data_IF_070559025029
#
_entry.id   IF_070559025029
#
_cell.length_a   1.000
_cell.length_b   1.000
_cell.length_c   1.000
_cell.angle_alpha   90.00
_cell.angle_beta   90.00
_cell.angle_gamma   90.00
#
_symmetry.space_group_name_H-M   'P 1'
#
loop_
_entity.id
_entity.type
_entity.pdbx_description
1 polymer ?
#
# COMPACT_ATOMS: atom_id res chain seq x y z
N UNK A 1 11.73 43.61 7.27
CA UNK A 1 10.24 43.72 6.77
C UNK A 1 10.50 42.69 5.52
N UNK A 2 10.44 41.38 6.12
CA UNK A 2 10.68 40.39 4.89
C UNK A 2 9.34 40.84 3.84
N UNK A 3 9.44 41.06 3.03
CA UNK A 3 8.38 40.74 1.50
C UNK A 3 8.63 38.84 1.39
N UNK A 4 7.20 38.61 1.71
CA UNK A 4 6.86 37.45 1.36
C UNK A 4 6.17 37.27 -0.15
N UNK A 5 7.03 37.25 -1.32
CA UNK A 5 6.56 37.11 -2.57
C UNK A 5 5.33 35.91 -2.89
N UNK A 6 4.81 36.75 -2.95
CA UNK A 6 3.24 35.79 -3.10
C UNK A 6 3.64 35.10 -4.32
N UNK A 7 3.58 33.71 -4.22
CA UNK A 7 3.59 32.72 -5.35
C UNK A 7 2.54 32.87 -6.50
N UNK A 8 2.53 32.99 -7.17
CA UNK A 8 1.59 33.18 -8.63
C UNK A 8 0.94 31.55 -8.51
N UNK A 9 -0.83 31.95 -8.51
CA UNK A 9 -1.64 30.73 -8.05
C UNK A 9 -1.00 30.07 -9.62
N UNK A 10 -0.86 28.14 -9.01
CA UNK A 10 -0.49 27.89 -10.29
C UNK A 10 -2.03 26.97 -10.62
N UNK A 11 -2.56 26.72 -11.88
CA UNK A 11 -3.81 25.89 -12.05
C UNK A 11 -3.31 24.44 -12.72
N UNK A 12 -4.31 23.75 -12.40
CA UNK A 12 -3.76 22.02 -13.22
C UNK A 12 -5.24 21.79 -13.76
N UNK A 13 -4.82 21.65 -15.02
CA UNK A 13 -5.74 20.56 -15.21
C UNK A 13 -6.56 19.26 -15.10
N UNK A 14 -7.88 18.36 -15.11
CA UNK A 14 -7.90 17.60 -14.36
C UNK A 14 -9.58 16.97 -15.15
N UNK A 15 -9.88 15.88 -14.42
CA UNK A 15 -11.25 15.16 -14.77
C UNK A 15 -12.15 14.79 -13.52
N UNK A 16 -12.90 15.71 -13.29
CA UNK A 16 -13.80 16.02 -11.99
C UNK A 16 -14.47 14.49 -11.72
N UNK A 17 -13.94 13.68 -10.53
CA UNK A 17 -14.17 12.63 -10.24
C UNK A 17 -15.60 12.54 -9.27
N UNK A 18 -15.98 13.65 -8.58
CA UNK A 18 -16.83 14.16 -7.73
C UNK A 18 -16.98 15.83 -8.29
N UNK A 19 -18.35 16.05 -7.56
CA UNK A 19 -19.34 17.12 -7.43
C UNK A 19 -18.78 17.82 -6.24
N UNK A 20 -17.99 19.45 -6.26
CA UNK A 20 -17.82 19.97 -5.09
C UNK A 20 -16.52 20.50 -5.46
N UNK A 21 -16.52 21.91 -4.58
CA UNK A 21 -15.21 22.38 -4.27
C UNK A 21 -14.53 22.38 -3.15
N UNK A 22 -13.67 22.16 -3.14
CA UNK A 22 -12.62 21.37 -1.81
C UNK A 22 -11.45 22.38 -1.66
N UNK A 23 -11.50 23.33 -0.23
CA UNK A 23 -10.32 24.52 -0.06
C UNK A 23 -9.80 23.37 1.25
N UNK A 24 -8.33 23.43 1.36
CA UNK A 24 -7.68 22.71 2.14
C UNK A 24 -5.94 23.22 2.00
N UNK A 25 -5.69 22.61 3.35
CA UNK A 25 -3.98 22.20 2.73
C UNK A 25 -3.83 21.24 2.22
N UNK A 26 -2.77 20.94 0.96
CA UNK A 26 -2.27 19.85 0.47
C UNK A 26 -1.23 19.41 1.44
N UNK A 27 -1.46 17.67 0.70
CA UNK A 27 -0.65 16.71 1.13
C UNK A 27 -0.18 15.92 0.40
N UNK A 28 0.92 15.83 0.11
CA UNK A 28 1.59 15.27 -1.28
C UNK A 28 1.87 14.06 -0.81
N UNK A 29 0.95 12.83 -1.02
CA UNK A 29 1.14 11.66 -0.48
C UNK A 29 2.05 10.76 -1.49
N UNK A 30 3.35 10.24 -1.09
CA UNK A 30 4.22 9.36 -2.15
C UNK A 30 4.74 8.17 -1.29
N UNK A 31 3.79 7.43 -1.87
CA UNK A 31 4.30 5.63 -1.92
C UNK A 31 6.07 5.60 -2.13
N UNK A 32 6.65 5.77 -0.91
CA UNK A 32 8.02 5.37 -0.94
C UNK A 32 8.04 3.98 -0.98
N UNK A 33 8.88 3.43 -2.16
CA UNK A 33 9.44 1.79 -1.93
C UNK A 33 10.19 1.66 -1.11
N UNK A 34 9.95 1.04 0.22
CA UNK A 34 11.01 0.48 1.24
C UNK A 34 12.38 -0.15 0.19
N UNK A 35 12.99 1.12 0.79
CA UNK A 35 15.17 0.80 0.32
C UNK A 35 15.30 -0.76 0.71
N UNK A 36 15.23 -1.80 -0.16
CA UNK A 36 15.91 -3.09 0.51
C UNK A 36 17.09 -3.12 0.61
N UNK A 37 17.00 -3.18 2.27
CA UNK A 37 18.82 -2.61 2.85
C UNK A 37 19.67 -3.98 2.23
N UNK A 38 20.57 -3.55 1.67
CA UNK A 38 21.75 -4.39 1.17
C UNK A 38 22.67 -5.35 2.41
N UNK A 39 22.47 -5.16 2.90
CA UNK A 39 22.78 -5.95 4.27
C UNK A 39 22.68 -7.78 4.20
N UNK A 40 23.75 -8.41 4.56
CA UNK A 40 24.30 -9.80 4.59
C UNK A 40 23.97 -10.27 5.87
N UNK A 41 22.69 -11.22 6.31
CA UNK A 41 22.45 -11.45 7.66
C UNK A 41 23.33 -12.37 7.94
N UNK A 42 23.79 -12.42 9.33
CA UNK A 42 24.47 -13.31 9.86
C UNK A 42 23.82 -15.00 10.32
N UNK A 43 24.29 -15.91 9.80
CA UNK A 43 23.85 -17.63 10.18
C UNK A 43 22.67 -17.57 11.09
N UNK A 44 23.44 -17.17 12.18
CA UNK A 44 22.72 -17.09 13.51
C UNK A 44 21.60 -16.67 13.47
N UNK A 45 21.12 -15.61 12.54
CA UNK A 45 20.00 -14.44 12.45
C UNK A 45 18.85 -14.81 11.69
N UNK A 46 19.01 -15.89 10.70
CA UNK A 46 18.60 -16.46 9.83
C UNK A 46 17.11 -16.44 9.92
N UNK A 47 17.04 -17.84 11.18
CA UNK A 47 15.81 -18.21 11.61
C UNK A 47 14.63 -16.63 12.62
N UNK A 48 15.82 -15.98 13.24
CA UNK A 48 14.69 -14.50 13.85
C UNK A 48 14.34 -13.96 12.67
N UNK A 49 15.07 -14.01 11.31
CA UNK A 49 14.20 -13.20 10.48
C UNK A 49 13.58 -13.71 9.57
N UNK A 50 12.85 -14.93 9.37
CA UNK A 50 12.32 -16.08 9.20
C UNK A 50 11.18 -15.44 9.97
N UNK A 51 11.05 -15.79 11.25
CA UNK A 51 10.33 -15.36 12.67
C UNK A 51 9.62 -13.86 12.32
N UNK A 52 10.48 -12.78 11.61
CA UNK A 52 9.93 -11.66 12.20
C UNK A 52 9.26 -11.13 10.39
N UNK A 53 9.48 -12.15 9.58
CA UNK A 53 8.72 -12.28 8.27
C UNK A 53 7.75 -13.15 8.68
N UNK A 54 7.17 -13.79 8.65
CA UNK A 54 5.88 -14.91 9.13
C UNK A 54 5.34 -13.81 10.03
N UNK A 55 5.82 -13.29 10.86
CA UNK A 55 4.68 -12.71 11.93
C UNK A 55 4.28 -11.42 11.27
N UNK A 56 5.15 -10.87 10.40
CA UNK A 56 4.82 -9.43 9.59
C UNK A 56 3.55 -10.03 8.60
N UNK A 57 3.55 -10.86 8.08
CA UNK A 57 2.42 -11.61 7.58
C UNK A 57 1.03 -11.55 7.93
N UNK A 58 1.49 -12.30 9.48
CA UNK A 58 0.48 -12.96 10.04
C UNK A 58 -0.09 -11.13 10.51
N UNK A 59 0.53 -9.69 11.09
CA UNK A 59 -0.04 -9.10 11.53
C UNK A 59 -1.08 -7.81 10.08
N UNK A 60 -0.34 -8.03 9.05
CA UNK A 60 -1.25 -7.70 7.84
C UNK A 60 -2.40 -8.44 7.69
N UNK A 61 -2.42 -9.86 7.87
CA UNK A 61 -3.27 -10.58 7.53
C UNK A 61 -4.38 -10.07 8.75
N UNK A 62 -4.60 -9.98 9.96
CA UNK A 62 -5.09 -9.02 10.65
C UNK A 62 -5.60 -8.03 10.65
N UNK A 63 -5.18 -7.23 10.00
CA UNK A 63 -5.28 -5.77 9.87
C UNK A 63 -6.17 -5.76 8.92
N UNK A 64 -5.89 -6.38 7.77
CA UNK A 64 -6.65 -6.58 6.47
C UNK A 64 -7.80 -7.41 6.76
N UNK A 65 -8.11 -8.26 7.26
CA UNK A 65 -9.12 -9.19 8.39
C UNK A 65 -9.92 -7.90 8.82
N UNK A 66 -9.35 -7.11 9.60
CA UNK A 66 -10.25 -5.84 10.63
C UNK A 66 -10.72 -4.64 9.75
N UNK A 67 -10.01 -4.43 8.43
CA UNK A 67 -10.53 -3.29 7.74
C UNK A 67 -11.45 -3.85 6.54
N UNK A 68 -11.67 -4.67 6.59
CA UNK A 68 -12.90 -5.79 5.69
C UNK A 68 -13.63 -5.89 6.38
N UNK A 69 -14.28 -6.09 7.59
CA UNK A 69 -15.08 -6.52 8.71
C UNK A 69 -15.74 -5.09 8.58
N UNK A 70 -15.10 -3.61 8.92
CA UNK A 70 -15.70 -2.73 8.67
C UNK A 70 -16.05 -2.07 7.33
N UNK A 71 -15.31 -2.28 6.51
CA UNK A 71 -15.78 -1.78 5.36
C UNK A 71 -17.21 -2.49 5.02
N UNK A 72 -17.19 -4.03 5.15
CA UNK A 72 -19.21 -4.68 5.34
C UNK A 72 -19.65 -4.17 5.97
N UNK A 73 -19.56 -3.42 6.91
CA UNK A 73 -20.69 -3.02 8.10
C UNK A 73 -20.83 -1.31 7.75
N UNK A 74 -19.83 -0.63 6.99
CA UNK A 74 -20.35 0.70 6.87
C UNK A 74 -21.23 0.90 5.20
N UNK A 75 -20.20 -0.45 4.70
CA UNK A 75 -20.62 0.15 2.37
C UNK A 75 -21.19 -1.32 2.33
N UNK A 76 -21.40 -2.83 2.78
CA UNK A 76 -21.91 -3.91 2.23
C UNK A 76 -21.01 -4.63 1.96
N UNK A 77 -21.20 -6.20 1.91
CA UNK A 77 -20.56 -7.46 1.23
C UNK A 77 -19.76 -7.06 -0.19
N UNK A 78 -20.58 -6.63 -0.89
CA UNK A 78 -19.56 -6.56 -2.12
C UNK A 78 -17.93 -5.40 -2.37
N UNK A 79 -18.70 -4.73 -1.56
CA UNK A 79 -17.29 -3.71 -1.21
C UNK A 79 -16.22 -4.55 -0.90
N UNK A 80 -16.58 -5.52 0.49
CA UNK A 80 -15.51 -5.97 1.26
C UNK A 80 -14.37 -7.07 0.33
N UNK A 81 -15.02 -7.93 -0.54
CA UNK A 81 -14.70 -8.64 -1.25
C UNK A 81 -13.38 -8.29 -1.32
N UNK A 82 -12.93 -7.01 -2.12
CA UNK A 82 -11.44 -6.58 -2.46
C UNK A 82 -10.61 -7.03 -1.82
N UNK A 83 -10.91 -7.03 -0.29
CA UNK A 83 -9.88 -7.71 0.78
C UNK A 83 -9.70 -9.06 0.73
N UNK A 84 -10.90 -9.93 0.15
CA UNK A 84 -10.55 -11.20 0.02
C UNK A 84 -9.67 -12.05 -0.77
N UNK A 85 -9.09 -11.23 -1.88
CA UNK A 85 -8.33 -11.44 -2.74
C UNK A 85 -6.74 -11.31 -2.46
N UNK A 86 -6.51 -9.89 -1.39
CA UNK A 86 -5.46 -9.83 -0.30
C UNK A 86 -5.26 -10.85 0.22
N UNK A 87 -6.25 -11.28 1.35
CA UNK A 87 -5.86 -12.08 2.27
C UNK A 87 -5.82 -13.40 1.19
N UNK A 88 -6.34 -13.92 0.07
CA UNK A 88 -5.72 -15.14 -0.41
C UNK A 88 -4.25 -15.11 -0.79
N UNK A 89 -4.02 -14.07 -1.21
CA UNK A 89 -2.20 -13.30 -1.37
C UNK A 89 -1.58 -13.87 0.06
N UNK A 90 -1.92 -13.16 0.94
CA UNK A 90 -0.93 -13.41 1.97
C UNK A 90 -1.01 -15.21 2.63
N UNK A 91 -2.28 -15.68 2.01
CA UNK A 91 -2.17 -17.53 2.77
C UNK A 91 -1.63 -18.08 1.50
N UNK A 92 -0.72 -17.71 0.41
CA UNK A 92 -0.21 -18.43 -0.82
C UNK A 92 1.12 -18.97 0.23
N UNK A 93 0.92 -19.97 0.53
CA UNK A 93 2.13 -21.32 1.05
C UNK A 93 3.44 -21.05 -0.42
N UNK A 94 3.28 -20.89 -1.34
CA UNK A 94 4.45 -20.79 -2.41
C UNK A 94 5.32 -19.06 -2.33
N UNK A 95 4.40 -18.25 -1.98
CA UNK A 95 5.03 -17.00 -1.66
C UNK A 95 5.81 -16.98 -0.20
N UNK A 96 5.37 -17.76 0.52
CA UNK A 96 5.66 -17.80 2.14
C UNK A 96 7.06 -18.97 1.85
N UNK A 97 6.67 -19.66 1.42
CA UNK A 97 8.03 -20.96 1.03
C UNK A 97 8.90 -19.90 -0.10
N UNK A 98 8.83 -19.79 -0.63
CA UNK A 98 9.81 -18.70 -2.11
C UNK A 98 10.45 -17.47 -1.19
N UNK A 99 9.73 -16.99 -0.02
CA UNK A 99 10.47 -15.79 0.52
C UNK A 99 11.15 -16.76 1.58
N UNK A 100 11.34 -17.60 2.71
CA UNK A 100 11.97 -18.10 3.54
C UNK A 100 12.75 -18.93 3.04
N UNK A 101 12.75 -19.65 1.92
CA UNK A 101 14.03 -20.13 0.93
C UNK A 101 15.02 -19.16 0.65
N UNK A 102 14.21 -18.04 0.14
CA UNK A 102 15.37 -16.53 -0.18
C UNK A 102 16.28 -16.06 1.14
N UNK A 103 15.31 -16.06 1.95
CA UNK A 103 15.84 -15.46 3.54
C UNK A 103 17.34 -16.88 4.02
N UNK A 104 16.98 -18.05 3.61
CA UNK A 104 17.96 -18.77 3.96
C UNK A 104 19.34 -19.21 3.53
N UNK A 105 19.01 -19.10 1.80
CA UNK A 105 20.03 -19.21 0.60
C UNK A 105 20.11 -17.70 0.50
N UNK A 106 19.92 -17.00 0.49
CA UNK A 106 21.08 -15.40 0.20
C UNK A 106 21.26 -14.79 1.11
N UNK A 107 20.96 -15.13 2.73
CA UNK A 107 21.41 -14.37 3.37
C UNK A 107 21.02 -13.32 3.93
N UNK A 108 19.64 -12.84 2.90
CA UNK A 108 19.24 -11.26 2.89
C UNK A 108 18.20 -11.34 3.80
N UNK A 109 18.02 -10.08 3.84
CA UNK A 109 16.84 -9.13 5.29
C UNK A 109 15.20 -9.60 4.44
N UNK A 110 14.09 -9.74 5.51
CA UNK A 110 13.04 -10.40 4.66
C UNK A 110 12.62 -9.18 3.76
N UNK A 111 12.71 -8.00 3.89
CA UNK A 111 12.79 -6.72 2.94
C UNK A 111 12.72 -7.25 1.40
N UNK A 112 13.92 -7.47 1.48
CA UNK A 112 14.69 -7.85 0.23
C UNK A 112 14.32 -9.27 -0.50
N UNK A 113 14.14 -10.71 0.58
CA UNK A 113 13.63 -11.82 -0.09
C UNK A 113 12.45 -11.38 -0.23
N UNK A 114 11.45 -10.84 0.41
CA UNK A 114 9.97 -10.78 -0.21
C UNK A 114 9.65 -9.95 -1.27
N UNK A 115 10.21 -8.56 -1.45
CA UNK A 115 10.39 -7.91 -2.65
C UNK A 115 10.72 -8.61 -4.08
N UNK A 116 12.04 -9.50 -4.28
CA UNK A 116 12.04 -10.05 -4.80
C UNK A 116 11.70 -11.34 -5.43
N UNK A 117 10.43 -11.88 -4.51
CA UNK A 117 9.47 -12.35 -4.56
C UNK A 117 8.25 -12.24 -5.17
N UNK A 118 7.71 -11.13 -4.71
CA UNK A 118 6.48 -10.59 -5.20
C UNK A 118 7.07 -9.74 -6.62
N UNK A 119 8.42 -9.48 -6.97
CA UNK A 119 8.86 -9.32 -8.22
C UNK A 119 8.89 -10.30 -9.60
N UNK A 120 8.68 -11.28 -8.67
CA UNK A 120 8.43 -12.77 -10.13
C UNK A 120 6.56 -12.87 -9.97
N UNK A 121 6.06 -12.59 -9.27
CA UNK A 121 4.61 -12.66 -9.11
C UNK A 121 4.15 -11.29 -9.91
N UNK A 122 4.61 -10.13 -9.88
CA UNK A 122 3.89 -9.06 -10.28
C UNK A 122 3.89 -9.73 -12.12
N UNK A 123 5.45 -10.22 -12.46
CA UNK A 123 5.72 -10.06 -13.97
C UNK A 123 4.72 -11.49 -14.35
N UNK A 124 4.64 -12.51 -13.44
CA UNK A 124 3.56 -13.29 -13.85
C UNK A 124 2.06 -12.81 -14.29
N UNK A 125 1.31 -11.81 -13.10
CA UNK A 125 0.65 -11.52 -13.06
C UNK A 125 -0.05 -10.71 -14.54
N UNK A 126 1.61 -9.70 -15.03
CA UNK A 126 1.27 -8.39 -16.12
C UNK A 126 1.18 -9.40 -17.17
N UNK A 127 2.02 -10.67 -17.45
CA UNK A 127 2.01 -11.50 -18.69
C UNK A 127 0.57 -12.23 -18.53
N UNK A 128 -0.10 -12.60 -17.85
CA UNK A 128 -1.41 -13.09 -18.14
C UNK A 128 -2.36 -12.07 -18.00
N UNK A 129 -3.08 -12.10 -19.21
CA UNK A 129 -4.43 -11.88 -19.57
C UNK A 129 -5.44 -11.37 -18.50
N UNK A 130 -5.52 -12.59 -17.90
CA UNK A 130 -7.07 -12.13 -16.54
C UNK A 130 -6.11 -12.06 -15.51
N UNK A 131 -4.98 -12.20 -15.20
CA UNK A 131 -4.67 -11.11 -13.80
C UNK A 131 -4.27 -9.49 -13.76
N UNK A 132 -3.42 -9.64 -14.99
CA UNK A 132 -3.24 -8.29 -14.80
C UNK A 132 -4.26 -7.15 -14.30
N UNK A 133 -5.52 -7.18 -14.12
CA UNK A 133 -6.17 -6.06 -13.66
C UNK A 133 -6.05 -5.96 -11.87
N UNK A 134 -5.43 -7.78 -11.35
CA UNK A 134 -4.86 -7.94 -9.48
C UNK A 134 -3.35 -7.42 -9.41
N UNK A 135 -2.65 -6.68 -10.52
CA UNK A 135 -1.84 -6.51 -10.40
C UNK A 135 -1.14 -5.15 -9.25
N UNK A 136 -2.16 -4.59 -9.08
CA UNK A 136 -2.68 -3.15 -7.89
C UNK A 136 -2.58 -3.77 -6.41
N UNK A 137 -3.57 -5.03 -6.56
CA UNK A 137 -3.58 -5.92 -5.06
C UNK A 137 -2.54 -6.46 -4.87
N UNK A 138 -1.65 -7.28 -5.95
CA UNK A 138 -0.48 -7.31 -5.78
C UNK A 138 0.16 -6.35 -4.62
N UNK A 139 0.71 -5.41 -5.77
CA UNK A 139 1.52 -3.87 -5.21
C UNK A 139 1.16 -3.75 -3.97
N UNK A 140 -0.30 -3.43 -3.27
CA UNK A 140 -1.00 -3.16 -2.33
C UNK A 140 -0.41 -4.45 -1.02
N UNK A 141 -0.50 -5.33 -1.37
CA UNK A 141 0.01 -6.44 -0.30
C UNK A 141 1.79 -6.29 -0.36
N UNK A 142 2.60 -6.32 -1.49
CA UNK A 142 4.10 -5.91 -1.34
C UNK A 142 4.25 -4.70 -0.69
N UNK A 143 3.62 -3.70 -0.46
CA UNK A 143 3.74 -2.50 -0.22
C UNK A 143 3.33 -2.67 1.45
N UNK A 144 2.44 -2.95 2.10
CA UNK A 144 1.81 -3.26 3.63
C UNK A 144 2.82 -4.43 4.17
N UNK A 145 3.04 -5.33 3.59
CA UNK A 145 4.08 -6.03 3.99
C UNK A 145 5.68 -5.56 4.46
N UNK A 146 6.38 -4.93 3.54
CA UNK A 146 7.53 -4.38 3.76
C UNK A 146 7.39 -3.24 4.44
N UNK A 147 6.23 -2.34 4.48
CA UNK A 147 6.17 -0.89 5.67
C UNK A 147 6.31 -1.53 7.13
N UNK A 148 5.15 -2.74 7.09
CA UNK A 148 5.33 -3.74 8.51
C UNK A 148 6.81 -4.11 8.62
N UNK A 149 7.71 -4.98 7.80
CA UNK A 149 8.88 -5.02 7.95
C UNK A 149 9.93 -4.30 8.40
N UNK A 150 9.84 -2.44 7.85
CA UNK A 150 10.19 -1.67 8.28
C UNK A 150 10.54 -0.69 9.08
N UNK A 151 9.75 -1.65 10.20
CA UNK A 151 8.45 -1.27 11.07
C UNK A 151 7.75 0.34 11.54
N UNK A 152 7.55 0.66 10.05
CA UNK A 152 6.37 1.63 9.76
C UNK A 152 5.18 0.77 10.67
N UNK A 153 4.39 2.26 10.87
CA UNK A 153 2.89 1.84 10.85
C UNK A 153 2.30 1.78 9.62
N UNK A 154 1.55 0.59 9.11
CA UNK A 154 0.60 1.01 7.92
C UNK A 154 0.55 2.67 7.51
N UNK A 155 0.74 3.14 6.73
CA UNK A 155 0.48 3.98 5.82
C UNK A 155 0.85 5.69 6.32
N UNK A 156 1.71 6.38 5.79
CA UNK A 156 2.00 7.53 6.15
C UNK A 156 1.13 8.68 5.96
N UNK A 157 -0.30 8.15 5.89
CA UNK A 157 -1.81 8.83 6.04
C UNK A 157 -2.22 8.61 7.46
N UNK A 158 -1.45 8.27 8.08
CA UNK A 158 -1.92 8.55 9.75
C UNK A 158 -1.98 9.91 10.41
N UNK A 159 -0.82 10.80 9.77
CA UNK A 159 -0.46 12.12 10.15
C UNK A 159 -1.62 13.14 9.59
N UNK A 160 -2.41 12.84 8.53
CA UNK A 160 -2.96 13.59 8.27
C UNK A 160 -4.39 14.12 8.76
N UNK A 161 -4.19 15.60 8.42
CA UNK A 161 -5.19 16.51 9.94
C UNK A 161 -6.22 16.54 8.77
N UNK A 162 -7.56 16.88 9.78
CA UNK A 162 -8.68 17.31 9.12
C UNK A 162 -8.48 18.66 7.55
N UNK A 163 -9.62 18.54 7.30
CA UNK A 163 -9.44 20.10 5.93
C UNK A 163 -7.77 20.08 5.41
N UNK A 164 -7.63 18.66 4.91
CA UNK A 164 -6.18 18.52 4.00
C UNK A 164 -7.41 18.21 2.49
N UNK A 165 -6.36 18.21 1.33
CA UNK A 165 -6.71 17.62 0.33
C UNK A 165 -5.29 16.87 -0.08
N UNK A 166 -5.69 15.89 0.03
CA UNK A 166 -3.99 14.75 -0.42
C UNK A 166 -3.94 15.00 -2.06
N UNK A 167 -2.97 14.88 -2.33
CA UNK A 167 -2.69 15.04 -3.38
C UNK A 167 -1.51 13.22 -3.94
N UNK A 168 -1.94 12.51 -4.71
CA UNK A 168 -0.83 11.19 -4.69
C UNK A 168 -0.90 11.00 -6.14
N UNK A 169 -0.05 9.98 -6.32
CA UNK A 169 0.15 9.58 -7.59
C UNK A 169 -0.76 8.24 -7.78
N UNK A 170 -0.94 7.91 -7.06
CA UNK A 170 -2.28 6.96 -6.98
C UNK A 170 -2.17 6.12 -5.15
N UNK A 171 -3.45 5.75 -5.14
CA UNK A 171 -3.70 5.35 -4.16
C UNK A 171 -4.07 3.40 -4.31
N UNK A 172 -3.35 3.32 -3.19
CA UNK A 172 -3.63 1.56 -2.92
C UNK A 172 -5.20 1.52 -2.54
N UNK A 173 -5.86 0.33 -2.43
CA UNK A 173 -7.21 0.41 -1.86
C UNK A 173 -7.23 -0.08 -0.38
N UNK A 174 -6.22 -0.16 0.17
CA UNK A 174 -6.25 0.11 1.72
C UNK A 174 -5.90 1.76 2.61
N UNK A 175 -5.24 2.09 1.30
CA UNK A 175 -5.06 3.68 1.63
C UNK A 175 -6.62 4.41 1.65
N UNK A 176 -7.37 3.91 0.23
CA UNK A 176 -8.39 4.87 -0.01
C UNK A 176 -9.81 4.64 1.24
N UNK A 177 -9.81 3.32 1.54
CA UNK A 177 -10.70 3.11 2.56
C UNK A 177 -9.84 3.66 4.17
N UNK A 178 -8.52 3.65 4.36
CA UNK A 178 -8.43 4.89 5.53
C UNK A 178 -8.35 6.30 5.61
N UNK A 179 -8.33 6.93 3.97
CA UNK A 179 -8.57 7.97 3.75
C UNK A 179 -10.41 8.34 3.96
N UNK A 180 -11.23 7.40 2.97
CA UNK A 180 -12.46 7.77 3.44
C UNK A 180 -13.17 8.12 5.39
N UNK A 181 -12.71 7.53 5.92
CA UNK A 181 -12.70 7.44 7.02
C UNK A 181 -12.03 8.80 8.01
N UNK A 182 -11.18 9.91 7.42
CA UNK A 182 -10.53 10.96 7.71
C UNK A 182 -11.74 12.11 7.11
N UNK A 183 -11.68 13.14 7.97
CA UNK A 183 -12.41 14.66 7.14
C UNK A 183 -11.37 15.07 6.13
N UNK A 184 -11.40 14.51 5.07
CA UNK A 184 -10.26 15.28 4.03
C UNK A 184 -11.47 15.62 3.31
N UNK A 185 -10.64 16.93 2.55
CA UNK A 185 -11.57 17.96 1.74
C UNK A 185 -11.64 17.81 0.28
N UNK A 186 -10.57 16.68 0.02
CA UNK A 186 -10.69 16.52 -1.33
C UNK A 186 -9.59 15.35 -1.72
N UNK A 187 -9.62 14.47 -2.94
CA UNK A 187 -8.50 13.55 -3.70
C UNK A 187 -7.80 14.11 -4.55
N UNK A 188 -6.92 14.43 -4.80
CA UNK A 188 -5.91 14.58 -6.69
C UNK A 188 -5.01 13.40 -6.88
N UNK A 189 -5.38 12.54 -7.89
CA UNK A 189 -4.75 11.64 -8.17
C UNK A 189 -3.86 11.89 -9.23
N UNK A 190 -2.52 11.40 -9.75
CA UNK A 190 -2.34 11.14 -11.23
C UNK A 190 -2.90 10.17 -12.12
N UNK A 191 -3.32 9.16 -11.93
CA UNK A 191 -3.64 8.26 -11.91
C UNK A 191 -5.02 7.35 -11.62
N UNK A 192 -5.82 6.95 -12.71
CA UNK A 192 -7.44 6.77 -11.76
C UNK A 192 -8.31 7.49 -13.21
N UNK A 193 -9.37 7.01 -12.84
CA UNK A 193 -10.47 7.41 -14.05
C UNK A 193 -11.98 7.29 -12.95
N UNK A 194 -12.71 8.19 -13.71
CA UNK A 194 -13.87 8.59 -12.90
C UNK A 194 -15.02 7.35 -12.50
N UNK A 195 -15.13 5.84 -12.89
CA UNK A 195 -15.48 4.99 -12.81
C UNK A 195 -13.77 4.14 -12.09
N UNK A 196 -12.83 4.02 -11.21
CA UNK A 196 -12.48 3.79 -10.15
C UNK A 196 -13.17 3.36 -9.04
N UNK A 197 -12.77 2.55 -8.00
CA UNK A 197 -13.57 2.09 -6.63
C UNK A 197 -12.31 3.22 -5.81
N UNK A 198 -11.93 4.18 -6.10
CA UNK A 198 -10.72 4.92 -5.26
C UNK A 198 -11.88 6.00 -4.63
#
# INVERSE_FOLDING_TARGET
MSSTAAIPPSSLAGIGASSGIGIGRAFVHRVEKPVAARRRLMHSRVEMEVDRFLNSLYQVGEEIRRTRRLVELEHGPELARIFDVQLAMLADEKVKDQTVTRIRQELCPAETAFANTMEGHKRAFEENEYLRARVGDVRDIEHQVLERLAGGELGGLQSIRANTIVVARDLLPSEAVQLGRRLIKGLVTEQGAATSHT
#
